data_IF_259765911820
#
_entry.id   IF_259765911820
#
_cell.length_a   1.000
_cell.length_b   1.000
_cell.length_c   1.000
_cell.angle_alpha   90.00
_cell.angle_beta   90.00
_cell.angle_gamma   90.00
#
_symmetry.space_group_name_H-M   'P 1'
#
loop_
_entity.id
_entity.type
_entity.pdbx_description
1 polymer ?
#
# COMPACT_ATOMS: atom_id res chain seq x y z
N UNK A 1 -12.40 18.23 25.98
CA UNK A 1 -11.84 19.17 25.45
C UNK A 1 -10.86 18.98 23.97
N UNK A 2 -10.52 17.75 23.96
CA UNK A 2 -9.58 17.16 23.39
C UNK A 2 -10.56 16.63 22.27
N UNK A 3 -11.72 15.86 22.36
CA UNK A 3 -12.32 15.18 21.92
C UNK A 3 -13.01 15.93 20.47
N UNK A 4 -14.03 16.77 20.92
CA UNK A 4 -14.27 17.93 20.45
C UNK A 4 -13.37 18.64 19.61
N UNK A 5 -12.19 19.29 19.38
CA UNK A 5 -11.58 19.73 18.61
C UNK A 5 -11.39 18.90 17.86
N UNK A 6 -10.81 17.24 17.88
CA UNK A 6 -10.72 16.42 16.93
C UNK A 6 -11.70 16.29 16.02
N UNK A 7 -13.22 16.19 16.29
CA UNK A 7 -14.42 16.11 15.88
C UNK A 7 -14.47 17.37 14.62
N UNK A 8 -14.08 18.09 15.13
CA UNK A 8 -14.33 19.45 14.16
C UNK A 8 -13.48 19.68 13.20
N UNK A 9 -11.78 19.20 13.91
CA UNK A 9 -10.72 19.02 12.40
C UNK A 9 -11.04 18.08 11.31
N UNK A 10 -11.71 16.24 11.87
CA UNK A 10 -11.97 15.73 11.22
C UNK A 10 -13.14 16.07 9.79
N UNK A 11 -14.27 16.82 10.56
CA UNK A 11 -15.33 17.20 9.88
C UNK A 11 -14.68 18.80 8.48
N UNK A 12 -14.08 19.28 9.10
CA UNK A 12 -13.24 20.25 8.09
C UNK A 12 -12.62 19.43 6.82
N UNK A 13 -12.06 18.42 7.72
CA UNK A 13 -11.51 17.78 6.37
C UNK A 13 -11.85 16.84 5.05
N UNK A 14 -12.86 16.19 6.03
CA UNK A 14 -14.05 15.36 4.91
C UNK A 14 -14.94 16.74 4.57
N UNK A 15 -15.07 17.83 4.63
CA UNK A 15 -15.74 18.67 4.15
C UNK A 15 -15.05 18.97 2.84
N UNK A 16 -13.60 19.58 2.75
CA UNK A 16 -12.80 19.67 2.04
C UNK A 16 -12.59 18.62 0.91
N UNK A 17 -12.86 17.36 1.31
CA UNK A 17 -12.51 16.32 0.81
C UNK A 17 -13.60 16.11 -0.41
N UNK A 18 -14.88 16.53 0.00
CA UNK A 18 -16.41 16.70 -0.47
C UNK A 18 -16.59 17.66 -1.40
N UNK A 19 -15.88 18.61 -1.52
CA UNK A 19 -15.82 20.17 -2.35
C UNK A 19 -14.97 19.01 -3.39
N UNK A 20 -13.87 18.79 -3.33
CA UNK A 20 -12.79 18.57 -4.10
C UNK A 20 -13.43 17.48 -4.74
N UNK A 21 -13.91 16.16 -4.11
CA UNK A 21 -14.75 15.30 -5.02
C UNK A 21 -15.58 15.42 -6.04
N UNK A 22 -16.25 16.65 -5.40
CA UNK A 22 -17.59 16.93 -6.28
C UNK A 22 -17.29 17.80 -7.99
N UNK A 23 -16.18 18.97 -7.54
CA UNK A 23 -15.55 19.12 -8.59
C UNK A 23 -14.87 18.23 -9.63
N UNK A 24 -14.29 17.29 -9.29
CA UNK A 24 -13.53 16.44 -10.51
C UNK A 24 -14.94 15.71 -11.30
N UNK A 25 -15.79 15.30 -10.30
CA UNK A 25 -17.33 14.89 -10.88
C UNK A 25 -17.77 15.82 -11.91
N UNK A 26 -17.77 17.06 -11.88
CA UNK A 26 -17.89 17.93 -12.98
C UNK A 26 -16.81 18.22 -13.98
N UNK A 27 -15.70 18.45 -13.51
CA UNK A 27 -14.63 18.67 -14.30
C UNK A 27 -14.19 17.59 -15.23
N UNK A 28 -14.66 16.27 -14.89
CA UNK A 28 -14.42 14.89 -15.57
C UNK A 28 -15.66 13.91 -15.71
N UNK A 29 -16.43 14.47 -16.12
CA UNK A 29 -17.94 13.40 -16.41
C UNK A 29 -17.85 11.73 -16.68
N UNK A 30 -16.61 11.93 -17.46
CA UNK A 30 -16.58 10.56 -18.02
C UNK A 30 -15.67 9.73 -17.64
N UNK A 31 -15.27 9.93 -16.14
CA UNK A 31 -14.57 9.28 -14.89
C UNK A 31 -13.00 9.29 -14.96
N UNK A 32 -12.48 9.75 -14.06
CA UNK A 32 -10.83 10.29 -13.56
C UNK A 32 -10.56 9.31 -12.78
N UNK A 33 -9.26 8.64 -13.63
CA UNK A 33 -9.08 7.73 -12.68
C UNK A 33 -7.97 7.79 -11.65
N UNK A 34 -8.22 7.94 -10.31
CA UNK A 34 -7.63 8.58 -9.24
C UNK A 34 -6.23 7.44 -8.80
N UNK A 35 -6.83 6.31 -8.77
CA UNK A 35 -6.05 5.02 -8.57
C UNK A 35 -6.70 3.36 -8.88
N UNK A 36 -5.63 2.91 -8.59
CA UNK A 36 -6.44 1.33 -8.98
C UNK A 36 -5.33 0.12 -8.50
N UNK A 37 -5.87 -1.30 -8.49
CA UNK A 37 -4.15 -1.81 -7.77
C UNK A 37 -4.61 -3.24 -8.32
N UNK A 38 -3.93 -4.29 -8.45
CA UNK A 38 -3.98 -5.40 -9.01
C UNK A 38 -3.32 -6.49 -7.73
N UNK A 39 -4.85 -6.97 -8.03
CA UNK A 39 -4.94 -8.37 -6.83
C UNK A 39 -4.64 -9.87 -7.74
N UNK A 40 -4.44 -10.50 -6.74
CA UNK A 40 -5.09 -12.66 -7.24
C UNK A 40 -5.09 -12.38 -6.30
N UNK A 41 -6.39 -13.48 -6.68
CA UNK A 41 -7.07 -14.37 -6.10
C UNK A 41 -6.69 -15.93 -5.73
N UNK A 42 -6.50 -16.22 -4.53
CA UNK A 42 -6.19 -17.79 -4.21
C UNK A 42 -5.74 -18.00 -3.38
N UNK A 43 -6.33 -19.65 -2.99
CA UNK A 43 -6.51 -20.11 -1.55
C UNK A 43 -7.27 -19.42 -0.64
N UNK A 44 -8.36 -18.88 -0.96
CA UNK A 44 -9.78 -18.64 0.24
C UNK A 44 -8.82 -17.13 0.83
N UNK A 45 -8.01 -16.63 -0.40
CA UNK A 45 -7.30 -15.26 0.46
C UNK A 45 -6.93 -14.06 -1.49
N UNK A 46 -7.18 -13.12 -0.73
CA UNK A 46 -6.70 -11.92 -1.66
C UNK A 46 -5.58 -11.31 -1.78
N UNK A 47 -4.38 -11.50 -2.69
CA UNK A 47 -3.47 -11.06 -2.43
C UNK A 47 -2.64 -9.70 -3.36
N UNK A 48 -3.03 -8.92 -2.62
CA UNK A 48 -2.37 -7.19 -3.43
C UNK A 48 -0.96 -7.62 -3.79
N UNK A 49 -0.89 -7.52 -5.21
CA UNK A 49 0.56 -7.43 -5.61
C UNK A 49 1.00 -5.93 -5.99
N UNK A 50 0.21 -4.83 -6.55
CA UNK A 50 0.60 -3.76 -6.56
C UNK A 50 -0.76 -2.77 -6.25
N UNK A 51 -0.35 -1.29 -6.06
CA UNK A 51 -1.54 -0.88 -5.39
C UNK A 51 -0.41 0.84 -6.59
N UNK A 52 -1.38 1.99 -6.53
CA UNK A 52 -1.14 2.96 -7.10
C UNK A 52 -1.98 4.18 -6.94
N UNK A 53 -1.86 5.38 -6.45
CA UNK A 53 -2.71 6.81 -6.86
C UNK A 53 -2.32 7.65 -7.31
N UNK A 54 -2.82 8.52 -7.98
CA UNK A 54 -2.33 10.46 -8.32
C UNK A 54 -2.12 10.92 -6.97
N UNK A 55 -0.72 11.49 -7.04
CA UNK A 55 -0.27 11.72 -5.76
C UNK A 55 -0.74 13.54 -5.88
N UNK A 56 -0.96 14.30 -7.16
CA UNK A 56 -1.73 15.01 -6.85
C UNK A 56 -3.37 15.35 -6.05
N UNK A 57 -3.89 14.32 -5.85
CA UNK A 57 -5.29 13.75 -5.33
C UNK A 57 -5.14 13.41 -4.02
N UNK A 58 -4.16 12.86 -3.49
CA UNK A 58 -3.54 12.10 -1.95
C UNK A 58 -4.92 12.48 -1.18
N UNK A 59 -5.46 13.71 -0.74
CA UNK A 59 -5.95 14.29 -0.04
C UNK A 59 -7.69 13.58 0.03
N UNK A 60 -7.63 12.95 -1.32
CA UNK A 60 -9.30 12.31 -1.07
C UNK A 60 -8.94 10.90 -0.91
N UNK A 61 -7.26 10.29 -0.30
CA UNK A 61 -7.36 8.92 0.53
C UNK A 61 -7.66 7.92 -0.32
N UNK A 62 -7.43 7.85 -1.82
CA UNK A 62 -7.63 6.55 -2.59
C UNK A 62 -7.37 5.74 -2.61
N UNK A 63 -6.06 5.34 -1.95
CA UNK A 63 -5.09 4.18 -1.19
C UNK A 63 -6.39 3.18 0.09
N UNK A 64 -6.83 4.13 1.14
CA UNK A 64 -7.80 3.44 1.53
C UNK A 64 -9.07 3.08 0.99
N UNK A 65 -9.82 4.13 0.08
CA UNK A 65 -10.70 2.96 -0.42
C UNK A 65 -10.53 2.28 -1.27
N UNK A 66 -9.40 1.98 -1.98
CA UNK A 66 -8.99 0.89 -2.89
C UNK A 66 -9.11 -0.47 -2.03
N UNK A 67 -8.41 -0.38 -0.51
CA UNK A 67 -8.24 -1.20 0.34
C UNK A 67 -9.64 -1.67 0.57
N UNK A 68 -10.10 -0.86 1.01
CA UNK A 68 -11.78 -0.65 1.50
C UNK A 68 -12.85 -1.75 0.95
N UNK A 69 -12.40 -1.37 -0.66
CA UNK A 69 -13.07 -1.44 -1.76
C UNK A 69 -12.92 -3.69 -1.60
N UNK A 70 -11.68 -3.84 -1.78
CA UNK A 70 -11.29 -5.26 -2.05
C UNK A 70 -11.53 -5.70 -0.41
N UNK A 71 -11.27 -5.48 0.60
CA UNK A 71 -11.47 -6.12 1.89
C UNK A 71 -13.03 -6.20 1.75
N UNK A 72 -14.08 -5.45 1.20
CA UNK A 72 -15.88 -5.63 1.06
C UNK A 72 -15.78 -7.29 -0.10
N UNK A 73 -15.37 -6.90 -1.05
CA UNK A 73 -15.54 -7.57 -2.06
C UNK A 73 -14.94 -9.03 -1.68
N UNK A 74 -14.02 -8.99 -0.92
CA UNK A 74 -13.43 -10.16 -0.39
C UNK A 74 -14.17 -11.27 0.58
N UNK A 75 -15.21 -9.99 1.54
CA UNK A 75 -16.05 -10.05 2.50
C UNK A 75 -17.09 -11.15 1.75
N UNK A 76 -17.67 -10.36 0.69
CA UNK A 76 -19.31 -10.78 -0.13
C UNK A 76 -18.79 -12.41 -0.79
N UNK A 77 -17.39 -12.62 -1.50
CA UNK A 77 -16.91 -13.68 -1.60
C UNK A 77 -17.02 -14.69 -0.64
N UNK A 78 -16.32 -14.39 0.77
CA UNK A 78 -16.30 -15.29 1.85
C UNK A 78 -15.03 -15.81 1.67
N UNK A 79 -13.92 -14.80 1.03
CA UNK A 79 -12.40 -14.94 1.37
C UNK A 79 -11.84 -14.65 2.84
N UNK A 80 -11.20 -15.30 3.76
CA UNK A 80 -10.47 -15.38 4.59
C UNK A 80 -9.42 -14.56 4.96
N UNK A 81 -8.61 -14.35 4.25
CA UNK A 81 -7.20 -13.32 4.05
C UNK A 81 -7.51 -12.69 3.15
N UNK A 82 -6.88 -11.20 3.42
CA UNK A 82 -6.11 -10.41 2.41
C UNK A 82 -5.18 -9.96 2.85
N UNK A 83 -3.94 -10.35 2.15
CA UNK A 83 -2.64 -9.80 2.32
C UNK A 83 -2.27 -8.57 1.68
N UNK A 84 -1.84 -7.88 2.47
CA UNK A 84 -1.62 -6.63 2.11
C UNK A 84 -0.10 -6.03 1.78
N UNK A 85 0.37 -7.13 0.57
CA UNK A 85 1.48 -7.36 0.93
C UNK A 85 2.66 -6.50 1.73
N UNK A 86 4.18 -6.45 1.27
CA UNK A 86 5.00 -6.63 2.52
C UNK A 86 5.02 -5.21 3.39
N UNK A 87 5.36 -5.17 4.64
CA UNK A 87 5.25 -3.82 5.33
C UNK A 87 6.97 -3.78 6.23
N UNK A 88 7.23 -2.59 6.03
CA UNK A 88 8.27 -2.16 6.83
C UNK A 88 8.84 -2.86 8.09
N UNK A 89 9.48 -4.25 8.40
CA UNK A 89 10.10 -4.27 9.84
C UNK A 89 10.79 -3.55 10.74
N UNK A 90 10.35 -1.96 10.15
CA UNK A 90 10.75 -0.70 11.14
C UNK A 90 9.06 -0.34 11.80
N UNK A 91 8.75 -0.56 12.97
CA UNK A 91 8.06 0.26 13.27
C UNK A 91 8.52 2.10 14.15
N UNK A 92 9.36 2.19 14.15
CA UNK A 92 10.18 4.04 14.48
C UNK A 92 9.41 4.93 13.69
N UNK A 93 8.82 5.92 14.01
CA UNK A 93 8.32 7.40 13.53
C UNK A 93 8.93 7.74 12.90
N UNK A 94 9.94 7.74 12.77
CA UNK A 94 11.18 8.29 11.62
C UNK A 94 11.82 7.64 10.82
N UNK A 95 10.72 6.38 10.53
CA UNK A 95 10.85 5.66 9.07
C UNK A 95 9.85 6.15 8.22
N UNK A 96 11.58 6.20 6.99
CA UNK A 96 10.36 6.73 5.86
C UNK A 96 9.24 5.66 5.43
N UNK A 97 9.38 4.49 5.92
CA UNK A 97 8.25 3.68 5.32
C UNK A 97 6.87 3.90 6.48
N UNK A 98 6.69 4.43 7.38
CA UNK A 98 5.96 4.50 8.48
C UNK A 98 4.61 5.10 7.77
N UNK A 99 4.58 5.76 7.02
CA UNK A 99 3.38 6.13 6.27
C UNK A 99 2.50 5.03 5.86
N UNK A 100 3.44 3.85 5.42
CA UNK A 100 2.55 2.66 4.65
C UNK A 100 2.60 1.63 5.67
N UNK A 101 3.35 1.52 6.72
CA UNK A 101 2.56 0.90 7.92
C UNK A 101 1.40 1.58 8.57
N UNK A 102 1.73 2.40 8.95
CA UNK A 102 0.26 3.04 9.50
C UNK A 102 -1.06 2.64 8.44
N UNK A 103 -1.12 2.60 7.41
CA UNK A 103 -2.02 2.47 6.26
C UNK A 103 -2.43 1.24 6.72
N UNK A 104 -1.86 0.00 6.69
CA UNK A 104 -1.87 -1.06 6.90
C UNK A 104 -2.41 -1.44 7.96
N UNK A 105 -2.08 -1.36 9.28
CA UNK A 105 -2.26 -1.12 10.79
C UNK A 105 -3.83 -0.45 10.94
N UNK A 106 -3.89 0.81 10.15
CA UNK A 106 -5.24 1.34 10.29
C UNK A 106 -6.08 0.15 9.53
N UNK A 107 -6.10 -0.72 8.77
CA UNK A 107 -6.69 -1.81 8.77
C UNK A 107 -6.86 -2.93 9.61
N UNK A 108 -6.71 -2.91 10.56
CA UNK A 108 -6.19 -4.01 11.51
C UNK A 108 -5.53 -5.55 11.50
N UNK A 109 -4.08 -4.86 10.31
CA UNK A 109 -3.70 -5.66 9.74
C UNK A 109 -2.28 -6.49 10.65
N UNK A 110 -2.04 -7.66 10.75
CA UNK A 110 -1.56 -8.07 11.66
C UNK A 110 0.00 -8.29 11.06
N UNK A 111 0.63 -8.28 11.36
CA UNK A 111 2.40 -8.35 10.59
C UNK A 111 2.84 -9.52 11.10
N UNK A 112 2.97 -10.16 9.99
CA UNK A 112 3.76 -11.58 10.17
C UNK A 112 5.03 -11.38 9.20
N UNK A 113 5.75 -11.96 9.97
CA UNK A 113 7.20 -12.07 9.32
C UNK A 113 7.73 -13.78 8.86
N UNK A 114 7.59 -14.24 7.97
CA UNK A 114 8.66 -15.37 6.90
C UNK A 114 9.91 -16.28 7.37
N UNK A 115 10.18 -16.85 7.53
CA UNK A 115 11.17 -17.61 7.97
C UNK A 115 12.65 -17.15 7.00
N UNK A 116 11.55 -16.12 5.54
CA UNK A 116 12.85 -15.64 5.02
C UNK A 116 13.25 -16.64 3.74
N UNK A 117 13.63 -16.37 2.73
CA UNK A 117 14.11 -16.39 1.27
C UNK A 117 15.42 -17.65 1.44
N UNK A 118 15.54 -18.86 0.57
CA UNK A 118 16.55 -19.96 0.59
C UNK A 118 16.64 -20.15 -0.62
N UNK A 119 18.07 -20.01 -0.94
CA UNK A 119 18.94 -20.38 -2.36
C UNK A 119 19.25 -21.83 -2.28
N UNK A 120 18.65 -22.44 -2.95
CA UNK A 120 19.00 -23.92 -3.40
C UNK A 120 20.34 -23.68 -4.60
N UNK A 121 21.64 -23.56 -4.15
CA UNK A 121 22.55 -23.22 -5.40
C UNK A 121 22.84 -24.79 -5.68
N UNK A 122 22.57 -25.07 -7.56
CA UNK A 122 22.61 -25.92 -8.38
C UNK A 122 24.07 -25.92 -8.31
N UNK A 123 24.71 -24.83 -8.99
CA UNK A 123 25.60 -24.50 -9.25
C UNK A 123 26.57 -23.21 -8.75
N UNK A 124 27.90 -23.29 -8.07
CA UNK A 124 28.48 -22.43 -7.32
C UNK A 124 29.00 -21.14 -8.06
N UNK A 125 29.26 -21.64 -9.06
CA UNK A 125 30.19 -20.50 -10.26
C UNK A 125 28.98 -19.78 -10.66
N UNK A 126 27.91 -20.19 -11.54
CA UNK A 126 26.43 -19.45 -11.96
C UNK A 126 25.86 -18.56 -10.68
N UNK A 127 25.69 -18.97 -9.36
CA UNK A 127 25.25 -18.33 -8.31
C UNK A 127 26.24 -17.09 -8.08
N UNK A 128 27.26 -17.38 -8.23
CA UNK A 128 28.43 -15.77 -7.30
C UNK A 128 28.51 -15.06 -8.66
N UNK A 129 28.32 -15.72 -9.72
CA UNK A 129 28.00 -14.66 -10.99
C UNK A 129 26.64 -13.94 -11.00
N UNK A 130 25.85 -14.73 -10.40
CA UNK A 130 24.31 -14.21 -10.07
C UNK A 130 24.57 -12.85 -8.58
N UNK A 131 25.07 -13.48 -7.88
CA UNK A 131 24.96 -12.52 -6.91
C UNK A 131 25.76 -11.10 -7.11
N UNK A 132 27.17 -11.40 -7.89
CA UNK A 132 27.83 -9.96 -8.48
C UNK A 132 26.85 -9.18 -9.06
N UNK A 133 26.14 -9.73 -10.15
CA UNK A 133 24.86 -8.88 -10.87
C UNK A 133 23.83 -7.81 -9.48
N UNK A 134 23.38 -8.97 -8.51
CA UNK A 134 22.45 -8.33 -7.58
C UNK A 134 23.09 -7.27 -6.96
N UNK A 135 24.29 -7.48 -6.12
CA UNK A 135 24.59 -6.46 -5.65
C UNK A 135 25.22 -5.31 -6.05
N UNK A 136 25.16 -5.26 -7.57
CA UNK A 136 25.73 -3.66 -8.46
C UNK A 136 24.36 -3.22 -8.74
N UNK A 137 23.45 -4.06 -9.00
CA UNK A 137 22.34 -3.69 -8.94
C UNK A 137 21.78 -2.82 -7.97
N UNK A 138 21.31 -3.22 -6.66
CA UNK A 138 21.35 -2.43 -5.14
C UNK A 138 22.10 -1.83 -4.79
N UNK A 139 23.59 -1.36 -5.12
CA UNK A 139 24.39 -0.34 -5.32
C UNK A 139 23.47 0.78 -6.21
N UNK A 140 23.74 0.83 -7.30
CA UNK A 140 22.95 1.63 -8.53
C UNK A 140 21.53 2.10 -8.23
N UNK A 141 20.54 1.73 -7.19
CA UNK A 141 19.11 1.90 -6.98
C UNK A 141 19.57 2.50 -5.39
N UNK A 142 20.42 2.17 -4.77
CA UNK A 142 20.52 3.03 -3.68
C UNK A 142 21.51 4.52 -3.82
N UNK A 143 22.51 4.77 -4.92
CA UNK A 143 22.78 5.67 -5.18
C UNK A 143 21.65 6.64 -6.33
N UNK A 144 20.68 5.96 -6.80
CA UNK A 144 19.97 7.12 -7.60
C UNK A 144 19.03 7.71 -6.68
N UNK A 145 18.54 7.44 -5.43
CA UNK A 145 17.66 8.43 -4.36
C UNK A 145 18.43 8.84 -3.12
N UNK A 146 19.91 9.35 -3.98
CA UNK A 146 20.31 10.64 -2.67
C UNK A 146 20.24 11.44 -4.09
#
# INVERSE_FOLDING_TARGET
>A
LNSKMESDRLLNVYKNQLVLATKLLQDYPNNLILGGALTIEYDNAIYLIVDGYDKKYKNLCCNYLIRWYIINEGAKKQYKYFNMNCISGEFRKKNPYSGLNENKIGFDGIPTEYIGEFDLILNNFNYKLYQSFSKEKNYKLKNMNN
#
